data_IF_045294842959
#
_entry.id   IF_045294842959
#
_cell.length_a   1.000
_cell.length_b   1.000
_cell.length_c   1.000
_cell.angle_alpha   90.00
_cell.angle_beta   90.00
_cell.angle_gamma   90.00
#
_symmetry.space_group_name_H-M   'P 1'
#
loop_
_entity.id
_entity.type
_entity.pdbx_description
1 polymer ?
#
# COMPACT_ATOMS: atom_id res chain seq x y z
N UNK A 1 0.16 -7.71 -1.60
CA UNK A 1 0.50 -8.98 -2.73
C UNK A 1 0.22 -8.34 -4.31
N UNK A 2 1.01 -9.14 -4.97
CA UNK A 2 1.02 -8.95 -6.57
C UNK A 2 -0.28 -9.20 -7.27
N UNK A 3 -1.97 -9.02 -7.51
CA UNK A 3 -2.55 -10.28 -7.92
C UNK A 3 -2.56 -10.02 -9.28
N UNK A 4 -2.87 -11.39 -10.03
CA UNK A 4 -3.41 -10.90 -11.58
C UNK A 4 -4.70 -11.74 -11.55
N UNK A 5 -5.70 -11.45 -11.98
CA UNK A 5 -6.52 -12.13 -11.93
C UNK A 5 -7.79 -12.40 -13.53
N UNK A 6 -7.51 -13.61 -13.98
CA UNK A 6 -8.06 -13.97 -15.16
C UNK A 6 -9.31 -13.43 -15.78
N UNK A 7 -9.70 -12.65 -16.74
CA UNK A 7 -11.27 -12.54 -17.17
C UNK A 7 -12.48 -13.55 -16.40
N UNK A 8 -13.54 -13.24 -16.16
CA UNK A 8 -14.81 -14.07 -16.03
C UNK A 8 -14.46 -15.35 -14.10
N UNK A 9 -13.41 -14.09 -13.56
CA UNK A 9 -13.11 -14.92 -11.95
C UNK A 9 -13.11 -13.58 -11.30
N UNK A 10 -12.87 -14.32 -9.76
CA UNK A 10 -13.10 -13.51 -8.48
C UNK A 10 -12.24 -14.22 -8.07
N UNK A 11 -11.80 -12.70 -7.02
CA UNK A 11 -10.80 -12.97 -5.70
C UNK A 11 -11.44 -12.09 -4.59
N UNK A 12 -10.88 -12.73 -3.42
CA UNK A 12 -11.92 -12.82 -2.05
C UNK A 12 -10.81 -12.48 -1.33
N UNK A 13 -10.12 -11.52 -0.31
CA UNK A 13 -9.37 -11.19 0.55
C UNK A 13 -10.32 -10.75 2.29
N UNK A 14 -9.57 -11.54 2.78
CA UNK A 14 -10.20 -10.92 4.43
C UNK A 14 -9.24 -10.24 4.91
N UNK A 15 -9.45 -8.93 5.16
CA UNK A 15 -8.65 -7.54 5.99
C UNK A 15 -8.97 -7.67 7.57
N UNK A 16 -8.37 -7.58 8.05
CA UNK A 16 -8.18 -7.44 10.03
C UNK A 16 -8.99 -6.24 10.00
N UNK A 17 -9.60 -6.27 10.52
CA UNK A 17 -10.41 -5.04 11.37
C UNK A 17 -9.71 -3.89 12.07
N UNK A 18 -9.77 -2.44 11.19
CA UNK A 18 -9.07 -1.20 11.53
C UNK A 18 -7.90 -0.99 10.54
N UNK A 19 -7.54 -2.23 9.95
CA UNK A 19 -7.01 -1.59 8.56
C UNK A 19 -6.56 -1.09 7.65
N UNK A 20 -5.66 -0.54 7.51
CA UNK A 20 -5.76 0.20 6.25
C UNK A 20 -5.59 -0.51 4.84
N UNK A 21 -6.86 -0.50 3.76
CA UNK A 21 -6.64 -1.29 3.11
C UNK A 21 -6.89 -0.55 1.47
N UNK A 22 -5.91 -0.65 0.64
CA UNK A 22 -6.04 -0.29 -0.70
C UNK A 22 -5.49 -1.03 -1.74
N UNK A 23 -5.93 -0.92 -2.87
CA UNK A 23 -5.93 -1.73 -4.06
C UNK A 23 -5.26 -0.82 -5.47
N UNK A 24 -4.30 -0.77 -5.66
CA UNK A 24 -3.71 0.15 -6.84
C UNK A 24 -4.03 -0.73 -8.62
N UNK A 25 -4.99 -0.36 -9.07
CA UNK A 25 -4.67 -1.18 -10.55
C UNK A 25 -3.67 -1.19 -11.37
N UNK A 26 -2.69 -2.13 -11.34
CA UNK A 26 -1.23 -1.85 -12.56
C UNK A 26 -2.14 -2.30 -14.34
N UNK A 27 -3.17 -3.14 -14.44
CA UNK A 27 -3.70 -3.65 -15.85
C UNK A 27 -4.27 -3.29 -15.88
N UNK A 28 -5.56 -3.56 -16.52
CA UNK A 28 -7.20 -4.31 -17.39
C UNK A 28 -7.72 -3.49 -16.44
N UNK A 29 -8.99 -3.83 -15.95
CA UNK A 29 -10.14 -3.27 -15.05
C UNK A 29 -10.71 -4.46 -14.57
N UNK A 30 -11.44 -3.42 -12.80
CA UNK A 30 -12.03 -4.94 -12.40
C UNK A 30 -12.68 -3.99 -11.78
N UNK A 31 -14.41 -4.43 -11.11
CA UNK A 31 -15.26 -4.13 -9.79
C UNK A 31 -14.76 -4.26 -8.64
N UNK A 32 -14.49 -3.22 -8.23
CA UNK A 32 -14.11 -3.47 -6.82
C UNK A 32 -15.01 -3.84 -5.53
N UNK A 33 -15.49 -4.72 -4.60
CA UNK A 33 -16.34 -4.46 -4.25
C UNK A 33 -17.44 -5.08 -5.19
N UNK A 34 -18.55 -5.87 -4.33
CA UNK A 34 -20.24 -6.04 -4.37
C UNK A 34 -21.12 -4.92 -4.32
N UNK A 35 -21.00 -4.65 -6.12
CA UNK A 35 -22.02 -3.26 -5.95
C UNK A 35 -20.87 -1.83 -6.09
N UNK A 36 -19.47 -1.91 -6.23
CA UNK A 36 -18.77 -0.97 -6.14
C UNK A 36 -18.24 -0.84 -7.70
N UNK A 37 -17.56 -0.01 -7.75
CA UNK A 37 -16.94 0.94 -9.29
C UNK A 37 -16.07 0.09 -9.63
N UNK A 38 -16.39 -0.17 -10.99
CA UNK A 38 -15.27 -0.37 -11.47
C UNK A 38 -14.06 0.44 -11.69
N UNK A 39 -12.73 -0.18 -11.21
CA UNK A 39 -11.60 0.79 -11.49
C UNK A 39 -10.28 0.00 -12.32
N UNK A 40 -9.99 0.77 -12.82
CA UNK A 40 -9.10 0.64 -14.15
C UNK A 40 -7.58 1.01 -14.18
N UNK A 41 -6.16 0.77 -14.90
CA UNK A 41 -5.06 0.84 -15.07
C UNK A 41 -5.12 2.15 -14.16
N UNK A 42 -3.89 2.54 -13.36
CA UNK A 42 -3.67 3.82 -13.03
C UNK A 42 -4.77 4.39 -11.98
N UNK A 43 -5.76 3.46 -11.44
CA UNK A 43 -6.82 4.02 -10.00
C UNK A 43 -5.93 3.30 -9.03
N UNK A 44 -6.38 3.99 -7.63
CA UNK A 44 -6.41 3.99 -6.93
C UNK A 44 -7.58 3.65 -6.30
N UNK A 45 -7.90 2.35 -5.98
CA UNK A 45 -9.21 1.87 -4.70
C UNK A 45 -9.11 2.17 -3.40
N UNK A 46 -9.37 2.71 -2.40
CA UNK A 46 -9.26 3.08 -1.04
C UNK A 46 -10.46 2.70 -0.13
N UNK A 47 -10.15 1.44 0.53
CA UNK A 47 -11.32 1.16 1.25
C UNK A 47 -11.57 1.21 2.82
N UNK A 48 -13.23 1.39 3.33
CA UNK A 48 -13.60 2.01 4.42
C UNK A 48 -12.55 0.68 5.59
N UNK A 49 -12.53 1.19 6.74
CA UNK A 49 -11.76 0.22 7.73
C UNK A 49 -12.71 -0.36 8.53
N UNK A 50 -13.76 0.03 8.54
CA UNK A 50 -14.88 -0.83 8.92
C UNK A 50 -15.60 -2.05 8.45
N UNK A 51 -14.75 -2.77 7.27
CA UNK A 51 -15.04 -3.79 6.33
C UNK A 51 -14.19 -4.71 6.69
N UNK A 52 -14.63 -6.08 6.40
CA UNK A 52 -14.41 -7.80 6.60
C UNK A 52 -13.67 -7.92 5.01
N UNK A 53 -14.25 -8.42 4.22
CA UNK A 53 -13.59 -8.84 3.07
C UNK A 53 -14.04 -7.93 1.57
N UNK A 54 -12.36 -7.87 1.15
CA UNK A 54 -12.42 -7.27 -0.23
C UNK A 54 -12.95 -8.69 -1.00
N UNK A 55 -13.67 -7.64 -2.06
CA UNK A 55 -13.78 -8.31 -3.44
C UNK A 55 -13.63 -8.13 -4.77
N UNK A 56 -12.69 -8.44 -5.40
CA UNK A 56 -12.55 -8.70 -6.72
C UNK A 56 -13.07 -9.14 -7.88
N UNK A 57 -13.62 -8.79 -8.84
CA UNK A 57 -14.17 -9.55 -10.10
C UNK A 57 -14.03 -8.87 -11.07
N UNK A 58 -13.62 -9.61 -12.60
CA UNK A 58 -13.14 -9.39 -13.55
C UNK A 58 -14.60 -9.74 -14.72
N UNK A 59 -14.80 -8.98 -15.89
CA UNK A 59 -15.68 -9.36 -16.18
C UNK A 59 -15.14 -9.74 -18.04
N UNK A 60 -15.10 -9.54 -18.99
CA UNK A 60 -14.63 -9.94 -20.03
C UNK A 60 -12.88 -10.01 -20.21
N UNK A 61 -12.05 -9.44 -19.33
CA UNK A 61 -10.94 -9.40 -19.41
C UNK A 61 -10.13 -9.25 -18.24
N UNK A 62 -8.92 -9.68 -18.12
CA UNK A 62 -8.22 -9.60 -16.77
C UNK A 62 -8.04 -8.39 -16.27
N UNK A 63 -7.42 -8.75 -15.07
CA UNK A 63 -6.73 -6.99 -14.37
C UNK A 63 -5.57 -7.42 -13.26
N UNK A 64 -4.76 -6.97 -13.47
CA UNK A 64 -3.50 -7.48 -12.68
C UNK A 64 -3.40 -5.68 -11.45
N UNK A 65 -3.39 -6.28 -10.46
CA UNK A 65 -3.53 -5.05 -9.10
C UNK A 65 -2.50 -5.33 -8.22
N UNK A 66 -2.06 -4.29 -7.42
CA UNK A 66 -1.38 -4.41 -5.54
C UNK A 66 -2.81 -4.55 -4.97
N UNK A 67 -2.36 -5.35 -3.68
CA UNK A 67 -3.39 -4.83 -2.44
C UNK A 67 -2.69 -4.76 -1.32
N UNK A 68 -2.69 -3.73 -0.69
CA UNK A 68 -1.67 -3.57 0.00
C UNK A 68 -2.81 -3.43 1.51
N UNK A 69 -2.38 -3.63 2.98
CA UNK A 69 -3.01 -3.92 3.92
C UNK A 69 -2.05 -3.55 5.01
N UNK A 70 -2.26 -2.92 5.84
CA UNK A 70 -1.37 -2.90 6.83
C UNK A 70 -2.15 -2.19 8.33
N UNK A 71 -1.88 -2.57 9.46
CA UNK A 71 -2.32 -1.50 10.76
C UNK A 71 -2.00 -0.35 10.71
N UNK A 72 -3.01 0.93 10.86
CA UNK A 72 -2.05 1.80 11.05
C UNK A 72 -1.24 2.50 12.08
N UNK A 73 -0.43 3.28 11.77
CA UNK A 73 0.84 3.51 12.87
C UNK A 73 0.05 4.15 13.82
N UNK A 74 -1.04 5.30 13.21
CA UNK A 74 -1.51 6.05 14.59
C UNK A 74 -0.58 7.28 15.23
N UNK A 75 0.73 7.24 14.35
CA UNK A 75 1.48 8.11 15.02
C UNK A 75 1.43 9.46 13.81
N UNK A 76 1.89 10.86 14.61
CA UNK A 76 2.42 11.70 13.54
C UNK A 76 3.13 11.46 12.29
N UNK A 77 3.05 12.25 11.13
CA UNK A 77 3.65 12.25 10.31
C UNK A 77 4.30 13.59 9.71
N UNK A 78 5.44 13.72 9.80
CA UNK A 78 6.44 15.23 9.53
C UNK A 78 7.24 14.55 8.23
N UNK A 79 6.92 15.34 7.37
CA UNK A 79 7.55 14.92 5.55
C UNK A 79 8.52 15.85 4.78
N UNK A 80 9.19 15.64 4.39
CA UNK A 80 10.22 16.59 4.08
C UNK A 80 10.76 16.04 2.48
N UNK A 81 10.97 15.96 1.31
CA UNK A 81 11.56 15.30 0.34
C UNK A 81 11.59 13.80 0.88
N UNK A 82 13.06 13.32 0.92
CA UNK A 82 13.36 12.16 0.91
C UNK A 82 12.98 11.30 2.37
N UNK A 83 13.06 12.22 3.31
CA UNK A 83 12.84 12.18 4.69
C UNK A 83 11.29 12.11 5.47
N UNK A 84 11.35 10.85 5.75
CA UNK A 84 9.47 11.03 6.88
C UNK A 84 9.93 10.21 7.79
N UNK A 85 9.72 11.34 9.20
CA UNK A 85 9.70 10.84 10.55
C UNK A 85 8.32 11.67 11.44
N UNK A 86 8.31 11.74 12.62
CA UNK A 86 7.21 11.86 13.55
C UNK A 86 7.37 13.45 13.61
N UNK A 87 8.04 14.06 14.00
CA UNK A 87 8.67 15.77 14.27
C UNK A 87 9.10 16.27 13.30
N UNK A 88 8.84 17.85 13.13
CA UNK A 88 9.69 18.43 13.01
C UNK A 88 11.33 18.60 12.78
N UNK A 89 11.37 18.62 13.81
CA UNK A 89 13.05 18.24 14.70
C UNK A 89 13.74 17.34 14.50
N UNK A 90 13.03 16.43 14.05
CA UNK A 90 13.60 14.73 13.62
C UNK A 90 13.74 15.32 12.20
N UNK A 91 13.30 16.20 11.54
CA UNK A 91 13.40 15.87 9.72
C UNK A 91 14.92 16.34 9.61
N UNK A 92 14.71 17.96 10.35
CA UNK A 92 15.45 18.65 9.98
C UNK A 92 17.23 18.46 10.90
N UNK A 93 17.44 17.55 12.01
CA UNK A 93 18.32 16.74 12.66
C UNK A 93 18.45 15.67 10.91
N UNK A 94 17.95 14.53 10.80
CA UNK A 94 18.38 13.68 9.82
C UNK A 94 18.63 14.91 8.54
N UNK A 95 17.90 16.12 8.12
CA UNK A 95 18.95 16.23 6.91
C UNK A 95 20.24 16.91 7.69
N UNK A 96 20.57 17.23 8.59
CA UNK A 96 21.98 18.20 9.18
C UNK A 96 22.74 16.83 9.31
N UNK A 97 22.44 15.85 9.71
CA UNK A 97 23.15 14.52 9.35
C UNK A 97 23.45 13.85 7.89
N UNK A 98 22.19 13.70 7.12
CA UNK A 98 22.77 13.33 5.87
C UNK A 98 23.13 14.48 5.23
N UNK A 99 23.55 15.75 5.42
CA UNK A 99 24.44 16.79 5.01
C UNK A 99 25.95 16.27 5.51
N UNK A 100 26.38 16.14 6.77
CA UNK A 100 27.36 15.69 7.24
C UNK A 100 27.92 14.14 6.72
N UNK A 101 26.91 13.86 6.17
CA UNK A 101 27.61 11.69 6.01
C UNK A 101 27.49 11.49 6.75
N UNK A 102 26.83 11.57 8.35
CA UNK A 102 26.74 10.49 9.37
C UNK A 102 25.05 9.80 9.62
N UNK A 103 24.02 10.41 8.61
CA UNK A 103 23.18 9.76 8.35
C UNK A 103 22.69 8.36 8.78
N UNK A 104 23.42 7.57 8.38
CA UNK A 104 23.51 5.84 8.89
C UNK A 104 23.98 5.94 9.84
N UNK A 105 23.37 5.25 11.03
CA UNK A 105 23.74 4.89 12.44
C UNK A 105 24.37 3.52 12.55
N UNK A 106 24.11 2.90 11.69
CA UNK A 106 24.05 1.40 12.10
C UNK A 106 24.06 0.63 10.64
N UNK A 107 24.99 0.15 10.34
CA UNK A 107 25.01 -1.07 8.84
C UNK A 107 23.97 -1.89 9.46
N UNK A 108 22.89 -1.84 8.51
CA UNK A 108 22.03 -3.29 8.91
C UNK A 108 23.08 -4.42 8.29
N UNK A 109 23.01 -5.20 9.15
CA UNK A 109 23.70 -6.57 8.87
C UNK A 109 22.45 -7.72 7.90
N UNK A 110 22.49 -7.26 6.69
CA UNK A 110 21.74 -8.41 5.90
C UNK A 110 22.03 -9.65 5.77
N UNK A 111 20.94 -10.53 6.61
CA UNK A 111 21.08 -11.97 6.61
C UNK A 111 20.49 -12.58 5.24
N UNK A 112 21.12 -12.98 4.56
CA UNK A 112 20.92 -13.94 3.53
C UNK A 112 19.71 -14.62 3.94
N UNK A 113 18.23 -14.57 3.58
CA UNK A 113 16.98 -15.79 3.50
C UNK A 113 17.57 -16.20 2.39
N UNK A 114 18.28 -17.86 2.85
CA UNK A 114 18.42 -19.14 1.99
C UNK A 114 17.02 -19.69 1.83
#
# INVERSE_FOLDING_TARGET
MDVQLPEESSFNYHVKDGYTAIAYVIEGAARFDKGGRTASSRELVVYSRDGEDITVETGDKPVRFLLLAGRPLGEPIAWYGPIVMNTWDEVMEAFEELRKGTFIKARAEVQDYQ
#
